data_IF_549222705615
#
_entry.id   IF_549222705615
#
_cell.length_a   1.000
_cell.length_b   1.000
_cell.length_c   1.000
_cell.angle_alpha   90.00
_cell.angle_beta   90.00
_cell.angle_gamma   90.00
#
_symmetry.space_group_name_H-M   'P 1'
#
loop_
_entity.id
_entity.type
_entity.pdbx_description
1 polymer ?
#
# COMPACT_ATOMS: atom_id res chain seq x y z
N UNK A 1 40.79 27.91 33.28
CA UNK A 1 39.63 28.42 32.09
C UNK A 1 37.92 28.51 33.13
N UNK A 2 37.69 29.60 32.63
CA UNK A 2 36.02 30.02 33.22
C UNK A 2 35.52 29.28 33.12
N UNK A 3 34.56 29.05 34.54
CA UNK A 3 33.56 27.72 34.23
C UNK A 3 32.75 28.29 33.00
N UNK A 4 32.49 29.95 33.39
CA UNK A 4 31.18 31.02 31.98
C UNK A 4 31.43 30.67 30.60
N UNK A 5 33.30 30.62 30.04
CA UNK A 5 33.59 30.24 29.15
C UNK A 5 33.11 28.65 28.43
N UNK A 6 33.31 28.07 29.55
CA UNK A 6 33.09 26.79 29.08
C UNK A 6 31.88 26.03 28.85
N UNK A 7 30.66 26.56 29.64
CA UNK A 7 29.31 26.75 29.73
C UNK A 7 28.70 27.39 28.21
N UNK A 8 29.15 28.28 28.38
CA UNK A 8 28.74 29.39 26.70
C UNK A 8 29.17 28.18 25.48
N UNK A 9 30.63 27.69 25.57
CA UNK A 9 30.93 27.20 24.37
C UNK A 9 30.44 25.54 24.52
N UNK A 10 30.10 24.51 25.27
CA UNK A 10 29.33 23.59 25.52
C UNK A 10 27.50 23.49 24.97
N UNK A 11 27.47 24.71 25.49
CA UNK A 11 25.82 25.22 24.73
C UNK A 11 26.02 25.72 23.44
N UNK A 12 26.69 26.27 23.07
CA UNK A 12 26.47 26.62 21.47
C UNK A 12 26.94 25.38 20.53
N UNK A 13 27.76 24.25 21.01
CA UNK A 13 28.34 23.01 20.43
C UNK A 13 27.30 22.16 20.46
N UNK A 14 26.44 21.93 21.40
CA UNK A 14 25.18 21.29 21.74
C UNK A 14 23.53 21.71 20.41
N UNK A 15 23.75 23.40 20.76
CA UNK A 15 22.78 24.37 19.91
C UNK A 15 23.02 23.90 18.24
N UNK A 16 24.42 23.85 18.05
CA UNK A 16 24.28 23.68 16.58
C UNK A 16 24.71 22.53 15.99
N UNK A 17 24.67 21.14 16.99
CA UNK A 17 24.51 19.97 16.59
C UNK A 17 23.34 19.70 16.80
N UNK A 18 22.22 19.69 17.52
CA UNK A 18 20.56 19.83 17.59
C UNK A 18 20.46 20.18 16.15
N UNK A 19 20.63 21.89 16.40
CA UNK A 19 20.03 22.02 15.05
C UNK A 19 20.20 21.29 13.20
N UNK A 20 21.84 21.08 13.14
CA UNK A 20 22.44 20.40 12.33
C UNK A 20 21.30 19.08 11.51
N UNK A 21 21.59 18.61 12.78
CA UNK A 21 20.20 17.14 13.12
C UNK A 21 19.18 17.55 11.93
N UNK A 22 18.28 18.55 12.75
CA UNK A 22 17.15 18.97 13.34
C UNK A 22 16.84 18.89 11.18
N UNK A 23 17.82 20.01 10.90
CA UNK A 23 17.89 20.33 9.84
C UNK A 23 18.25 19.30 8.56
N UNK A 24 19.43 18.65 8.76
CA UNK A 24 19.19 17.29 8.19
C UNK A 24 18.18 16.36 8.36
N UNK A 25 17.33 16.13 8.81
CA UNK A 25 16.19 15.78 8.96
C UNK A 25 15.01 16.12 8.35
N UNK A 26 14.78 17.34 8.07
CA UNK A 26 14.08 17.78 7.73
C UNK A 26 14.57 17.88 5.94
N UNK A 27 15.71 18.24 5.36
CA UNK A 27 15.97 18.21 4.37
C UNK A 27 15.99 16.62 3.79
N UNK A 28 16.29 15.68 4.47
CA UNK A 28 16.01 14.57 4.58
C UNK A 28 14.62 13.95 4.07
N UNK A 29 13.34 14.68 4.34
CA UNK A 29 12.00 14.60 4.16
C UNK A 29 11.49 13.79 5.54
N UNK A 30 12.10 13.79 5.99
CA UNK A 30 12.00 12.97 7.60
C UNK A 30 10.61 13.51 8.43
N UNK A 31 10.25 15.25 8.13
CA UNK A 31 9.08 15.45 8.66
C UNK A 31 7.97 15.57 7.45
N UNK A 32 8.53 15.32 6.33
CA UNK A 32 7.50 15.68 5.13
C UNK A 32 5.97 14.78 5.18
N UNK A 33 5.46 15.74 5.93
CA UNK A 33 3.78 15.09 5.25
C UNK A 33 3.44 15.60 3.71
N UNK A 34 3.32 14.38 3.27
CA UNK A 34 2.86 14.76 1.79
C UNK A 34 1.70 15.33 1.57
N UNK A 35 2.00 16.45 0.39
CA UNK A 35 1.15 17.93 0.03
C UNK A 35 1.02 17.45 -1.32
N UNK A 36 -0.27 18.18 -1.61
CA UNK A 36 -0.25 18.84 -3.47
C UNK A 36 -1.38 17.79 -3.74
N UNK A 37 -1.51 17.78 -5.08
CA UNK A 37 -2.94 17.22 -5.97
C UNK A 37 -2.61 15.38 -5.81
N UNK A 38 -1.27 14.89 -5.95
CA UNK A 38 -1.49 13.44 -5.50
C UNK A 38 -2.27 12.59 -4.26
N UNK A 39 -1.88 14.10 -3.10
CA UNK A 39 -2.76 13.29 -1.96
C UNK A 39 -4.49 13.90 -1.56
N UNK A 40 -5.29 14.53 -2.65
CA UNK A 40 -6.15 15.09 -2.26
C UNK A 40 -7.12 13.66 -2.67
N UNK A 41 -6.72 12.55 -3.28
CA UNK A 41 -8.23 11.73 -3.05
C UNK A 41 -8.09 10.88 -1.24
N UNK A 42 -7.19 10.99 -1.01
CA UNK A 42 -7.23 10.51 1.12
C UNK A 42 -8.06 11.99 1.34
N UNK A 43 -8.13 13.05 1.08
CA UNK A 43 -8.81 13.82 1.78
C UNK A 43 -9.93 14.09 0.98
N UNK A 44 -10.55 14.21 0.17
CA UNK A 44 -11.81 14.14 -0.64
C UNK A 44 -12.55 12.85 -0.11
N UNK A 45 -12.10 11.81 -0.23
CA UNK A 45 -12.89 10.86 0.25
C UNK A 45 -13.47 10.72 1.69
N UNK A 46 -13.20 11.45 2.64
CA UNK A 46 -13.46 11.97 3.88
C UNK A 46 -14.49 12.74 3.32
N UNK A 47 -14.13 13.33 2.92
CA UNK A 47 -15.63 14.83 2.74
C UNK A 47 -16.79 14.57 1.81
N UNK A 48 -16.49 13.60 0.54
CA UNK A 48 -17.35 13.49 -0.31
C UNK A 48 -16.47 12.12 -1.09
N UNK A 49 -17.34 10.81 -0.92
CA UNK A 49 -16.71 9.54 -1.28
C UNK A 49 -17.15 9.36 -2.94
N UNK A 50 -18.16 10.50 -3.32
CA UNK A 50 -18.58 10.32 -4.31
C UNK A 50 -19.76 9.21 -4.39
N UNK A 51 -20.90 9.01 -5.43
CA UNK A 51 -21.76 8.23 -6.11
C UNK A 51 -21.30 7.36 -7.47
N UNK A 52 -22.09 6.24 -7.46
CA UNK A 52 -22.02 5.60 -8.43
C UNK A 52 -20.29 4.86 -9.13
N UNK A 53 -20.51 4.73 -10.14
CA UNK A 53 -19.05 3.58 -10.84
C UNK A 53 -17.86 4.48 -10.55
N UNK A 54 -17.79 6.42 -10.42
CA UNK A 54 -16.69 7.08 -10.56
C UNK A 54 -16.26 6.76 -8.88
N UNK A 55 -16.92 6.32 -8.17
CA UNK A 55 -16.73 6.12 -6.33
C UNK A 55 -15.78 5.04 -5.67
N UNK A 56 -16.02 4.23 -6.86
CA UNK A 56 -15.33 2.65 -7.01
C UNK A 56 -14.09 2.80 -7.42
N UNK A 57 -13.62 4.15 -8.32
CA UNK A 57 -12.15 4.14 -9.06
C UNK A 57 -11.49 4.89 -7.63
N UNK A 58 -12.27 5.53 -7.40
CA UNK A 58 -11.83 7.20 -6.15
C UNK A 58 -11.26 5.79 -4.89
N UNK A 59 -11.75 4.84 -4.50
CA UNK A 59 -11.01 3.74 -3.71
C UNK A 59 -10.08 2.49 -4.40
N UNK A 60 -9.97 2.66 -5.69
CA UNK A 60 -9.35 1.83 -6.05
C UNK A 60 -7.77 2.39 -6.51
N UNK A 61 -7.68 3.98 -6.36
CA UNK A 61 -6.64 4.53 -6.18
C UNK A 61 -5.93 4.50 -4.88
N UNK A 62 -6.84 4.19 -4.15
CA UNK A 62 -5.87 4.58 -2.75
C UNK A 62 -5.56 2.92 -2.26
N UNK A 63 -5.69 1.93 -3.12
CA UNK A 63 -4.67 0.45 -2.97
C UNK A 63 -3.45 0.55 -2.94
N UNK A 64 -2.66 -0.51 -1.99
CA UNK A 64 -1.55 -0.57 -2.18
C UNK A 64 -1.05 -0.98 -3.45
N UNK A 65 -0.09 -0.68 -4.41
CA UNK A 65 0.47 -1.07 -5.31
C UNK A 65 2.30 -1.37 -5.15
N UNK A 66 3.50 -1.82 -5.54
CA UNK A 66 4.25 -2.03 -5.57
C UNK A 66 4.71 -0.74 -5.64
N UNK A 67 5.90 -0.11 -5.09
CA UNK A 67 6.33 1.24 -5.29
C UNK A 67 5.89 2.23 -5.49
N UNK A 68 4.28 1.88 -5.37
CA UNK A 68 3.58 2.97 -5.01
C UNK A 68 3.50 3.80 -6.72
N UNK A 69 3.40 2.68 -7.56
CA UNK A 69 3.40 2.59 -9.55
C UNK A 69 1.95 3.00 -10.09
N UNK A 70 1.03 2.48 -9.01
CA UNK A 70 -0.60 2.50 -9.25
C UNK A 70 -0.44 2.30 -10.80
N UNK A 71 -0.05 0.87 -11.28
CA UNK A 71 0.04 0.27 -12.58
C UNK A 71 -1.44 -0.13 -13.46
N UNK A 72 -2.86 1.24 -12.98
CA UNK A 72 -3.81 0.71 -13.18
C UNK A 72 -4.63 2.09 -14.09
N UNK A 73 -5.19 1.71 -15.20
CA UNK A 73 -5.94 2.60 -15.88
C UNK A 73 -7.60 1.80 -16.06
N UNK A 74 -8.96 2.75 -15.55
CA UNK A 74 -9.69 2.80 -15.59
C UNK A 74 -10.88 3.15 -16.82
N UNK A 75 -11.30 1.55 -17.08
CA UNK A 75 -12.53 2.64 -18.17
C UNK A 75 -14.21 2.35 -17.42
N UNK A 76 -14.76 3.59 -17.14
CA UNK A 76 -16.13 3.90 -16.54
C UNK A 76 -16.81 3.67 -17.61
N UNK A 77 -18.23 3.22 -17.21
CA UNK A 77 -19.42 3.27 -17.85
C UNK A 77 -20.41 3.27 -16.85
N UNK A 78 -21.83 3.54 -17.23
CA UNK A 78 -22.75 3.73 -16.44
C UNK A 78 -23.20 2.51 -14.86
N UNK A 79 -22.79 1.17 -15.72
CA UNK A 79 -22.94 0.20 -15.32
C UNK A 79 -21.59 -0.75 -15.02
N UNK A 80 -20.68 -0.52 -15.03
CA UNK A 80 -19.26 -1.30 -14.99
C UNK A 80 -18.28 0.16 -14.81
N UNK A 81 -17.18 -0.97 -14.38
CA UNK A 81 -15.44 -0.71 -14.15
C UNK A 81 -15.04 -1.27 -14.57
N UNK A 82 -14.06 -1.09 -15.75
CA UNK A 82 -12.86 -2.15 -15.99
C UNK A 82 -11.61 -1.49 -15.43
N UNK A 83 -10.77 -2.69 -15.52
CA UNK A 83 -9.28 -2.25 -14.62
C UNK A 83 -8.29 -3.27 -15.77
N UNK A 84 -7.39 -1.89 -16.52
CA UNK A 84 -6.78 -2.69 -17.39
C UNK A 84 -5.29 -2.68 -16.40
N UNK A 85 -4.39 -3.82 -16.45
CA UNK A 85 -3.27 -4.16 -15.56
C UNK A 85 -2.04 -2.57 -16.65
N UNK A 86 -2.18 -1.81 -16.69
CA UNK A 86 -0.44 -1.20 -17.10
C UNK A 86 0.54 -1.50 -17.10
N UNK A 87 1.39 -2.80 -17.49
CA UNK A 87 2.47 -2.65 -17.77
C UNK A 87 3.39 -1.97 -18.29
N UNK A 88 3.52 -1.13 -18.93
CA UNK A 88 4.45 0.40 -18.71
C UNK A 88 5.19 1.14 -17.94
N UNK A 89 4.10 1.08 -16.77
CA UNK A 89 4.80 1.08 -15.18
C UNK A 89 5.37 -0.26 -14.64
N UNK A 90 5.34 -0.80 -15.49
CA UNK A 90 6.73 -2.17 -14.47
C UNK A 90 7.86 -1.84 -14.06
N UNK A 91 8.14 -2.67 -12.87
CA UNK A 91 9.57 -2.23 -12.32
C UNK A 91 10.89 -3.06 -12.78
N UNK A 92 10.39 -3.80 -13.73
CA UNK A 92 11.90 -4.15 -14.39
C UNK A 92 12.19 -4.98 -13.83
N UNK A 93 13.30 -5.71 -13.69
CA UNK A 93 14.07 -6.54 -12.54
C UNK A 93 13.67 -6.91 -10.70
N UNK A 94 13.00 -5.65 -10.96
CA UNK A 94 12.23 -5.90 -9.22
C UNK A 94 10.41 -6.42 -9.30
N UNK A 95 10.16 -7.00 -10.58
CA UNK A 95 8.98 -7.80 -10.81
C UNK A 95 9.14 -8.19 -12.15
N UNK A 96 9.93 -9.16 -12.47
CA UNK A 96 10.42 -9.72 -14.04
C UNK A 96 9.22 -10.46 -14.53
N UNK A 97 8.22 -10.62 -13.43
CA UNK A 97 7.02 -11.81 -13.59
C UNK A 97 5.58 -10.88 -14.00
N UNK A 98 5.57 -9.59 -13.34
CA UNK A 98 4.53 -8.73 -13.43
C UNK A 98 3.59 -9.38 -12.28
N UNK A 99 4.61 -10.17 -11.29
CA UNK A 99 3.80 -11.12 -10.24
C UNK A 99 2.99 -9.31 -8.63
N UNK A 100 3.79 -8.86 -8.26
CA UNK A 100 3.76 -7.87 -7.83
C UNK A 100 2.52 -6.75 -8.00
N UNK A 101 2.61 -6.51 -9.45
CA UNK A 101 1.78 -5.50 -10.41
C UNK A 101 0.09 -6.03 -10.34
N UNK A 102 0.19 -7.49 -10.38
CA UNK A 102 -1.23 -7.99 -10.49
C UNK A 102 -1.27 -8.24 -8.79
N UNK A 103 -0.65 -8.48 -8.02
CA UNK A 103 -0.95 -8.02 -6.42
C UNK A 103 -1.77 -6.77 -6.46
N UNK A 104 -0.83 -5.52 -6.73
CA UNK A 104 -1.20 -4.54 -6.00
C UNK A 104 -2.59 -4.05 -7.35
N UNK A 105 -3.10 -4.70 -8.52
CA UNK A 105 -4.32 -4.41 -9.03
C UNK A 105 -5.57 -5.58 -7.98
N UNK A 106 -5.00 -6.74 -7.62
CA UNK A 106 -5.98 -7.03 -6.84
C UNK A 106 -6.36 -6.27 -5.69
N UNK A 107 -5.29 -5.56 -4.81
CA UNK A 107 -5.96 -4.56 -3.79
C UNK A 107 -6.92 -3.47 -4.72
N UNK A 108 -6.36 -2.96 -5.47
CA UNK A 108 -7.16 -2.13 -6.46
C UNK A 108 -8.88 -2.38 -6.50
N UNK A 109 -9.30 -3.77 -6.98
CA UNK A 109 -10.01 -4.66 -6.70
C UNK A 109 -11.06 -4.88 -5.97
N UNK A 110 -10.43 -5.07 -4.71
CA UNK A 110 -10.90 -5.56 -3.26
C UNK A 110 -11.28 -3.61 -3.12
N UNK A 111 -10.75 -2.97 -3.10
CA UNK A 111 -11.33 -1.42 -2.61
C UNK A 111 -12.52 -1.20 -3.00
N UNK A 112 -12.58 -1.62 -4.57
CA UNK A 112 -13.80 -1.39 -5.35
C UNK A 112 -14.80 -1.99 -4.75
N UNK A 113 -15.02 -3.29 -4.70
CA UNK A 113 -15.85 -4.01 -4.08
C UNK A 113 -15.94 -3.83 -2.78
N UNK A 114 -15.13 -3.77 -1.48
CA UNK A 114 -15.90 -2.79 -0.69
C UNK A 114 -16.61 -1.60 -0.73
N UNK A 115 -15.90 -0.60 -1.70
CA UNK A 115 -16.84 0.67 -1.93
C UNK A 115 -18.76 0.77 -2.70
N UNK A 116 -17.97 -0.75 -3.83
CA UNK A 116 -19.41 -1.35 -4.79
C UNK A 116 -20.72 -1.47 -3.39
N UNK A 117 -19.92 -2.50 -2.60
CA UNK A 117 -21.26 -2.68 -1.51
C UNK A 117 -21.54 -1.66 -0.77
N UNK A 118 -21.00 -1.16 -0.23
CA UNK A 118 -21.27 0.14 1.19
C UNK A 118 -22.17 1.62 0.04
N UNK A 119 -22.20 1.20 -1.09
CA UNK A 119 -22.99 2.12 -2.35
C UNK A 119 -24.09 1.59 -2.70
N UNK A 120 -24.60 0.47 -2.19
CA UNK A 120 -25.09 -0.64 -2.78
C UNK A 120 -24.99 -0.91 -4.05
N UNK A 121 -24.53 -1.41 -4.77
CA UNK A 121 -23.97 -2.15 -5.80
C UNK A 121 -23.94 -3.41 -5.31
N UNK A 122 -24.10 -4.88 -5.81
CA UNK A 122 -23.83 -6.04 -6.09
C UNK A 122 -22.71 -5.98 -7.00
N UNK A 123 -21.64 -6.43 -7.12
CA UNK A 123 -20.47 -6.89 -8.56
C UNK A 123 -20.46 -7.91 -8.95
N UNK A 124 -20.61 -8.43 -10.41
CA UNK A 124 -20.17 -9.33 -10.97
C UNK A 124 -18.92 -9.06 -11.53
N UNK A 125 -17.97 -10.05 -10.58
CA UNK A 125 -16.61 -9.83 -11.06
C UNK A 125 -16.07 -10.81 -12.10
N UNK A 126 -15.38 -10.60 -12.79
CA UNK A 126 -15.24 -11.00 -14.40
C UNK A 126 -13.48 -10.78 -14.30
N UNK A 127 -12.97 -11.80 -13.67
CA UNK A 127 -10.97 -11.60 -13.60
C UNK A 127 -10.74 -11.94 -15.04
N UNK A 128 -10.13 -11.15 -16.16
CA UNK A 128 -9.25 -11.82 -17.33
C UNK A 128 -8.16 -13.14 -16.34
N UNK A 129 -8.32 -14.05 -17.34
CA UNK A 129 -7.57 -14.99 -16.87
C UNK A 129 -6.23 -15.08 -17.80
N UNK A 130 -5.04 -15.32 -16.95
CA UNK A 130 -3.41 -14.79 -17.58
C UNK A 130 -2.88 -15.98 -17.03
N UNK A 131 -1.33 -15.94 -17.37
CA UNK A 131 -0.22 -16.67 -17.22
C UNK A 131 1.08 -14.99 -16.95
N UNK A 132 1.25 -15.32 -15.61
CA UNK A 132 2.19 -14.65 -15.06
C UNK A 132 3.88 -14.64 -16.48
N UNK A 133 3.97 -13.63 -17.10
CA UNK A 133 4.89 -13.77 -17.66
C UNK A 133 5.98 -12.86 -17.78
N UNK A 134 7.28 -13.31 -18.71
CA UNK A 134 7.64 -12.17 -18.78
C UNK A 134 7.79 -10.61 -19.09
N UNK A 135 8.23 -9.33 -18.79
CA UNK A 135 7.59 -8.22 -19.53
C UNK A 135 8.20 -8.07 -20.63
N UNK A 136 6.58 -7.34 -21.31
CA UNK A 136 6.73 -7.91 -22.78
C UNK A 136 7.82 -6.50 -23.49
N UNK A 137 8.29 -7.21 -24.65
CA UNK A 137 9.38 -6.23 -25.18
C UNK A 137 8.95 -4.66 -25.97
N UNK A 138 7.32 -5.06 -25.82
CA UNK A 138 6.48 -3.77 -26.01
C UNK A 138 4.91 -3.57 -24.75
N UNK A 139 5.46 -3.12 -24.18
CA UNK A 139 4.23 -3.24 -23.09
C UNK A 139 3.64 -2.15 -23.32
N UNK A 140 1.86 -2.99 -22.81
CA UNK A 140 0.86 -2.28 -23.35
C UNK A 140 -0.72 -2.43 -22.16
N UNK A 141 -1.32 -1.48 -21.85
CA UNK A 141 -2.44 -1.99 -21.10
C UNK A 141 -3.39 -3.42 -21.70
N UNK A 142 -3.50 -4.22 -20.54
CA UNK A 142 -4.29 -5.42 -21.40
C UNK A 142 -5.75 -5.10 -19.76
N UNK A 143 -6.39 -5.59 -20.37
CA UNK A 143 -7.51 -5.68 -19.26
C UNK A 143 -7.44 -6.82 -17.89
N UNK A 144 -7.37 -6.90 -17.03
CA UNK A 144 -7.19 -7.78 -16.55
C UNK A 144 -8.50 -7.79 -15.29
N UNK A 145 -9.68 -7.28 -15.04
CA UNK A 145 -10.66 -7.15 -14.56
C UNK A 145 -11.63 -5.86 -14.83
N UNK A 146 -13.08 -6.95 -14.86
CA UNK A 146 -14.57 -6.36 -15.24
C UNK A 146 -15.52 -5.96 -13.95
N UNK A 147 -15.67 -5.06 -13.48
CA UNK A 147 -16.87 -4.77 -12.40
C UNK A 147 -18.05 -4.97 -13.03
N UNK A 148 -19.02 -6.01 -13.21
CA UNK A 148 -20.42 -5.56 -13.47
C UNK A 148 -21.37 -4.92 -12.13
N UNK A 149 -22.17 -3.67 -12.39
CA UNK A 149 -22.58 -3.23 -11.14
C UNK A 149 -23.96 -3.54 -11.52
N UNK A 150 -24.80 -3.93 -10.22
CA UNK A 150 -26.48 -3.92 -10.17
C UNK A 150 -26.71 -3.20 -8.87
N UNK A 151 -27.95 -2.41 -9.27
CA UNK A 151 -28.37 -2.03 -7.80
C UNK A 151 -29.04 -3.32 -6.96
N UNK A 152 -28.61 -3.45 -5.20
CA UNK A 152 -28.88 -4.34 -4.81
C UNK A 152 -29.09 -4.58 -3.11
N UNK A 153 -28.63 -3.14 -2.84
CA UNK A 153 -28.71 -2.61 -1.40
C UNK A 153 -27.86 -2.35 -0.88
N UNK A 154 -27.61 -1.37 0.42
CA UNK A 154 -26.37 -0.60 0.79
C UNK A 154 -25.66 -1.40 1.81
N UNK A 155 -24.73 -2.49 1.78
CA UNK A 155 -23.89 -3.11 2.91
C UNK A 155 -22.80 -2.40 3.71
N UNK A 156 -22.54 -1.78 4.40
CA UNK A 156 -21.09 -0.77 5.05
C UNK A 156 -20.40 -1.89 6.20
N UNK A 157 -19.19 -1.75 5.44
CA UNK A 157 -17.88 -2.77 6.04
C UNK A 157 -17.44 -1.91 6.79
N UNK A 158 -16.48 -1.89 8.15
CA UNK A 158 -15.59 -1.52 8.83
C UNK A 158 -14.60 -1.38 7.75
N UNK A 159 -13.94 -2.32 6.95
CA UNK A 159 -12.62 -2.32 6.06
C UNK A 159 -12.91 -1.45 5.53
N UNK A 160 -14.21 -0.95 4.66
CA UNK A 160 -14.58 0.27 3.68
C UNK A 160 -14.28 1.41 4.25
N UNK A 161 -13.92 1.73 5.66
CA UNK A 161 -14.19 2.52 6.50
C UNK A 161 -12.56 2.76 6.53
N UNK A 162 -11.92 1.72 6.39
CA UNK A 162 -10.35 1.55 6.65
C UNK A 162 -9.41 2.15 5.30
N UNK A 163 -10.48 2.43 4.18
CA UNK A 163 -9.27 2.40 3.25
C UNK A 163 -8.38 4.01 3.26
N UNK A 164 -9.61 4.68 3.37
CA UNK A 164 -8.80 6.63 3.56
C UNK A 164 -7.99 6.19 4.74
N UNK A 165 -7.65 5.58 5.70
CA UNK A 165 -6.93 5.74 6.56
C UNK A 165 -5.71 4.75 6.35
N UNK A 166 -5.78 3.84 5.65
CA UNK A 166 -4.70 2.55 5.70
C UNK A 166 -3.31 3.53 5.14
N UNK A 167 -1.81 3.49 5.52
CA UNK A 167 -0.97 3.54 4.91
C UNK A 167 0.06 2.97 5.33
N UNK A 168 1.68 3.03 4.79
CA UNK A 168 2.51 2.05 4.64
C UNK A 168 3.04 3.39 5.92
N UNK A 169 3.56 2.05 6.97
CA UNK A 169 4.22 2.70 7.98
C UNK A 169 5.33 2.07 7.74
N UNK A 170 6.79 3.23 7.71
CA UNK A 170 8.42 2.01 7.56
C UNK A 170 9.01 2.69 8.90
N UNK A 171 8.40 3.25 10.06
CA UNK A 171 8.92 3.45 11.12
C UNK A 171 9.01 2.09 11.85
N UNK A 172 10.53 2.20 12.81
CA UNK A 172 10.35 1.43 14.21
C UNK A 172 9.11 1.33 14.59
N UNK A 173 9.08 -0.19 15.15
CA UNK A 173 7.72 -0.66 15.98
C UNK A 173 8.29 -1.01 17.21
N UNK A 174 7.28 -0.61 18.24
CA UNK A 174 7.58 -0.46 19.52
C UNK A 174 7.26 -1.63 20.21
N UNK A 175 8.53 -2.54 20.36
CA UNK A 175 9.26 -3.61 20.46
C UNK A 175 9.00 -3.81 22.34
N UNK A 176 8.31 -3.20 22.86
CA UNK A 176 7.59 -2.91 24.48
C UNK A 176 6.75 -3.58 24.35
N UNK A 177 5.95 -3.20 23.55
CA UNK A 177 4.56 -3.15 23.36
C UNK A 177 3.65 -4.81 22.85
N UNK A 178 3.72 -5.95 22.61
CA UNK A 178 3.33 -7.02 22.54
C UNK A 178 1.74 -7.00 21.75
N UNK A 179 2.02 -7.98 20.55
CA UNK A 179 0.56 -8.13 19.95
C UNK A 179 -0.17 -9.02 21.02
N UNK A 180 -1.80 -8.44 21.49
CA UNK A 180 -2.43 -9.65 21.93
C UNK A 180 -2.43 -10.89 21.09
N UNK A 181 -2.69 -11.99 21.88
CA UNK A 181 -2.47 -13.59 20.89
C UNK A 181 -3.64 -13.48 20.16
N UNK A 182 -4.75 -13.07 21.00
CA UNK A 182 -6.49 -13.24 20.12
C UNK A 182 -6.20 -12.45 18.72
N UNK A 183 -5.30 -10.75 18.79
CA UNK A 183 -5.24 -10.13 17.53
C UNK A 183 -4.22 -11.21 16.52
N UNK A 184 -3.33 -12.09 16.93
CA UNK A 184 -2.49 -13.06 15.76
C UNK A 184 -3.18 -13.50 15.47
N UNK A 185 -4.05 -14.62 16.14
CA UNK A 185 -4.98 -15.59 16.10
C UNK A 185 -6.49 -15.16 14.91
N UNK A 186 -6.83 -14.08 15.22
CA UNK A 186 -8.02 -13.45 14.25
C UNK A 186 -6.70 -13.25 12.68
N UNK A 187 -5.80 -12.51 13.32
CA UNK A 187 -5.33 -12.77 11.16
C UNK A 187 -4.68 -13.83 11.14
N UNK A 188 -4.77 -15.00 11.83
CA UNK A 188 -4.08 -16.41 11.19
C UNK A 188 -5.41 -16.77 10.83
N UNK A 189 -6.57 -16.69 11.40
CA UNK A 189 -8.08 -17.08 10.78
C UNK A 189 -8.19 -16.84 9.83
N UNK A 190 -7.98 -15.05 9.00
CA UNK A 190 -8.32 -14.22 7.65
C UNK A 190 -8.31 -15.14 6.76
N UNK A 191 -7.22 -15.85 6.77
CA UNK A 191 -6.95 -16.70 5.47
C UNK A 191 -7.75 -18.06 5.62
N UNK A 192 -8.24 -18.68 6.66
CA UNK A 192 -8.78 -20.01 6.69
C UNK A 192 -9.35 -20.64 5.68
N UNK A 193 -10.71 -19.92 5.43
CA UNK A 193 -11.83 -19.87 4.39
C UNK A 193 -11.10 -20.02 2.59
N UNK A 194 -9.66 -19.47 2.95
CA UNK A 194 -9.33 -19.36 1.74
C UNK A 194 -8.38 -20.26 1.06
N UNK A 195 -8.79 -21.39 -0.44
CA UNK A 195 -8.12 -22.07 -0.39
C UNK A 195 -6.58 -22.20 -1.33
N UNK A 196 -6.63 -21.30 -1.60
CA UNK A 196 -5.12 -20.70 -2.79
C UNK A 196 -4.47 -19.64 -1.64
N UNK A 197 -4.83 -19.26 -0.52
CA UNK A 197 -4.15 -18.43 0.24
C UNK A 197 -3.66 -19.15 1.70
N UNK A 198 -2.07 -18.79 1.72
CA UNK A 198 -1.95 -19.32 3.49
C UNK A 198 -1.07 -18.20 3.89
N UNK A 199 -1.17 -17.75 5.05
CA UNK A 199 -0.82 -16.95 5.99
C UNK A 199 -0.30 -17.35 7.07
N UNK A 200 1.12 -16.86 6.95
CA UNK A 200 2.18 -17.79 8.10
C UNK A 200 2.12 -16.26 8.98
N UNK A 201 2.36 -16.43 10.22
CA UNK A 201 3.07 -15.55 11.67
C UNK A 201 4.54 -16.24 11.85
N UNK A 202 5.48 -15.43 12.29
CA UNK A 202 6.52 -15.43 12.63
C UNK A 202 7.06 -14.69 13.66
N UNK A 203 6.45 -14.73 14.97
CA UNK A 203 6.52 -14.22 16.04
C UNK A 203 7.67 -14.68 17.26
N UNK A 204 8.50 -15.59 16.78
CA UNK A 204 10.21 -15.62 17.46
C UNK A 204 11.18 -14.71 17.05
N UNK A 205 12.22 -14.63 18.04
CA UNK A 205 13.11 -13.72 17.83
C UNK A 205 14.09 -14.76 16.82
N UNK A 206 13.96 -15.89 16.62
CA UNK A 206 14.45 -16.59 16.22
C UNK A 206 14.38 -16.44 14.00
N UNK A 207 12.86 -16.70 14.22
CA UNK A 207 12.13 -16.45 12.77
C UNK A 207 12.16 -14.73 12.42
N UNK A 208 12.34 -13.86 13.00
CA UNK A 208 12.48 -12.92 12.99
C UNK A 208 13.84 -12.62 12.25
N UNK A 209 14.72 -13.05 13.15
CA UNK A 209 16.25 -13.23 12.79
C UNK A 209 16.59 -13.52 11.26
N UNK A 210 15.55 -14.75 11.11
CA UNK A 210 15.64 -15.53 9.70
C UNK A 210 15.08 -14.65 8.66
N UNK A 211 14.12 -14.19 8.36
CA UNK A 211 13.68 -13.33 7.77
C UNK A 211 14.33 -11.74 7.00
N UNK A 212 14.94 -11.53 8.65
CA UNK A 212 15.31 -10.10 8.28
C UNK A 212 17.15 -10.81 7.63
N UNK A 213 17.66 -11.95 8.09
CA UNK A 213 18.79 -12.33 6.58
C UNK A 213 18.35 -12.33 5.51
N UNK A 214 17.55 -13.24 5.21
CA UNK A 214 16.80 -13.48 3.99
C UNK A 214 16.31 -12.05 3.64
N UNK A 215 15.90 -11.10 3.73
CA UNK A 215 15.55 -9.85 3.28
C UNK A 215 16.88 -8.99 2.22
N UNK A 216 18.45 -9.08 3.59
CA UNK A 216 19.43 -8.46 3.24
C UNK A 216 20.24 -8.93 2.23
N UNK A 217 19.81 -10.80 2.19
CA UNK A 217 20.50 -11.35 1.18
C UNK A 217 20.20 -11.23 -0.46
N UNK A 218 18.28 -10.88 0.10
CA UNK A 218 17.75 -10.62 -1.54
C UNK A 218 18.73 -8.89 -1.84
N UNK A 219 18.44 -8.45 -0.85
CA UNK A 219 18.94 -6.89 -1.46
C UNK A 219 20.05 -7.20 -2.22
N UNK A 220 20.86 -7.72 -1.42
CA UNK A 220 22.14 -7.47 -2.00
C UNK A 220 22.32 -8.43 -3.24
N UNK A 221 21.60 -9.15 -3.21
CA UNK A 221 21.52 -9.77 -5.26
C UNK A 221 21.05 -8.71 -6.35
N UNK A 222 19.74 -8.03 -5.57
CA UNK A 222 19.12 -6.86 -6.07
C UNK A 222 20.51 -6.10 -6.69
N UNK A 223 21.31 -5.41 -5.67
CA UNK A 223 22.38 -4.74 -6.26
C UNK A 223 23.28 -4.91 -6.61
N UNK A 224 23.90 -6.56 -6.66
CA UNK A 224 25.21 -7.06 -7.70
C UNK A 224 24.68 -6.87 -9.48
N UNK A 225 23.34 -7.08 -9.36
CA UNK A 225 23.32 -7.03 -10.71
C UNK A 225 22.71 -5.92 -11.48
#
# INVERSE_FOLDING_TARGET
MERRSFLKRTGAISILLAGGIVWRACDQGVFSTGKGQAYEPWQGWRSNPGAGPIALVRAAILAASPHNTQPWLFRITDGSVELYADSRRNLGMFDPYLREMYVGLGCAVENMMLTAAAQGYKVELNLTSGVLSHIPEKPEPVLAAQLGLTFGGAQRSSLQQAIPRRHTNRAGYDMSRPLPPETLRSLANLAKDETDLKLFVYDSDADRKRVGEALVEATKKIISD
#
